data_IF_863724251956
#
_entry.id   IF_863724251956
#
_cell.length_a   1.000
_cell.length_b   1.000
_cell.length_c   1.000
_cell.angle_alpha   90.00
_cell.angle_beta   90.00
_cell.angle_gamma   90.00
#
_symmetry.space_group_name_H-M   'P 1'
#
loop_
_entity.id
_entity.type
_entity.pdbx_description
1 polymer ?
#
# COMPACT_ATOMS: atom_id res chain seq x y z
N UNK A 1 -21.31 1.60 -16.80
CA UNK A 1 -20.07 0.81 -16.53
C UNK A 1 -19.05 1.86 -15.59
N UNK A 2 -18.78 1.56 -14.72
CA UNK A 2 -17.44 2.46 -13.60
C UNK A 2 -16.37 2.13 -14.01
N UNK A 3 -15.75 2.91 -14.73
CA UNK A 3 -14.11 2.67 -15.23
C UNK A 3 -13.68 2.35 -13.61
N UNK A 4 -12.57 1.16 -13.44
CA UNK A 4 -12.30 1.57 -12.61
C UNK A 4 -10.42 1.62 -13.05
N UNK A 5 -10.48 3.02 -12.33
CA UNK A 5 -9.23 3.74 -12.55
C UNK A 5 -8.18 3.49 -11.67
N UNK A 6 -7.27 2.58 -12.17
CA UNK A 6 -6.33 1.92 -11.60
C UNK A 6 -5.21 3.10 -11.69
N UNK A 7 -5.36 3.67 -9.95
CA UNK A 7 -4.14 4.71 -9.51
C UNK A 7 -2.78 3.65 -9.42
N UNK A 8 -1.68 3.94 -10.20
CA UNK A 8 -0.55 3.43 -9.99
C UNK A 8 0.03 4.16 -8.64
N UNK A 9 0.20 3.42 -7.76
CA UNK A 9 0.91 3.66 -6.56
C UNK A 9 2.35 3.99 -6.76
N UNK A 10 2.85 5.19 -6.83
CA UNK A 10 4.36 5.38 -7.02
C UNK A 10 5.31 4.66 -5.84
N UNK A 11 6.47 4.00 -5.95
CA UNK A 11 7.32 3.21 -5.44
C UNK A 11 7.78 3.75 -4.27
N UNK A 12 8.19 5.24 -4.38
CA UNK A 12 8.18 5.79 -3.24
C UNK A 12 7.29 6.23 -2.17
N UNK A 13 5.70 6.36 -2.75
CA UNK A 13 5.00 6.21 -1.69
C UNK A 13 4.42 4.83 -1.32
N UNK A 14 5.05 3.56 -1.30
CA UNK A 14 4.94 2.48 -0.30
C UNK A 14 5.80 2.89 0.12
N UNK A 15 6.99 3.39 -0.17
CA UNK A 15 8.31 3.14 1.18
C UNK A 15 7.86 3.73 2.49
N UNK A 16 7.72 5.28 1.72
CA UNK A 16 7.16 6.43 2.69
C UNK A 16 5.74 5.46 3.58
N UNK A 17 4.72 4.70 3.25
CA UNK A 17 3.69 4.48 3.98
C UNK A 17 3.99 3.27 4.94
N UNK A 18 5.24 2.32 4.55
CA UNK A 18 6.34 1.40 5.45
C UNK A 18 6.83 2.38 6.17
N UNK A 19 7.36 2.87 6.16
CA UNK A 19 8.17 3.58 7.14
C UNK A 19 6.99 4.51 8.67
N UNK A 20 5.77 4.66 7.86
CA UNK A 20 4.61 5.01 8.44
C UNK A 20 3.83 4.17 9.58
N UNK A 21 3.97 2.69 8.97
CA UNK A 21 3.47 1.48 9.43
C UNK A 21 4.47 1.30 10.34
N UNK A 22 5.70 1.28 10.42
CA UNK A 22 6.80 0.92 11.17
C UNK A 22 6.79 1.64 12.70
N UNK A 23 6.93 3.14 12.10
CA UNK A 23 6.73 4.06 12.89
C UNK A 23 5.73 3.97 14.15
N UNK A 24 4.32 4.01 13.32
CA UNK A 24 3.33 3.95 14.38
C UNK A 24 2.91 2.14 15.10
N UNK A 25 3.56 1.49 14.63
CA UNK A 25 3.56 0.16 15.24
C UNK A 25 4.94 0.27 16.63
N UNK A 26 5.89 0.76 16.36
CA UNK A 26 6.83 1.53 17.28
C UNK A 26 6.41 2.13 18.61
N UNK A 27 5.78 2.85 18.00
CA UNK A 27 4.90 4.11 18.86
C UNK A 27 3.52 3.36 19.50
N UNK A 28 3.48 1.64 19.25
CA UNK A 28 2.16 1.38 20.41
C UNK A 28 0.55 1.53 19.46
N UNK A 29 0.90 2.16 18.21
CA UNK A 29 -0.18 2.76 17.83
C UNK A 29 -0.64 1.87 16.57
N UNK A 30 -1.94 1.98 16.20
CA UNK A 30 -2.20 1.11 14.86
C UNK A 30 -2.06 2.09 14.07
N UNK A 31 -1.68 1.42 12.88
CA UNK A 31 -1.39 2.21 11.75
C UNK A 31 -2.46 2.86 10.94
N UNK A 32 -2.71 3.81 10.03
CA UNK A 32 -3.98 4.13 8.88
C UNK A 32 -3.93 2.98 8.06
N UNK A 33 -5.37 2.65 8.00
CA UNK A 33 -5.82 1.64 7.23
C UNK A 33 -5.55 1.91 5.84
N UNK A 34 -5.77 3.19 5.07
CA UNK A 34 -5.05 3.60 4.16
C UNK A 34 -3.77 3.35 4.25
N UNK A 35 -2.86 4.07 4.72
CA UNK A 35 -1.55 4.07 4.76
C UNK A 35 -0.90 2.37 4.82
N UNK A 36 -1.85 1.23 5.50
CA UNK A 36 -1.44 0.07 5.70
C UNK A 36 -1.57 -0.53 4.27
N UNK A 37 -2.74 -0.51 3.23
CA UNK A 37 -3.13 -0.59 2.02
C UNK A 37 -2.12 -0.35 1.26
N UNK A 38 -1.43 1.04 1.10
CA UNK A 38 -0.44 1.24 0.54
C UNK A 38 0.97 0.70 0.68
N UNK A 39 1.63 1.03 1.99
CA UNK A 39 2.56 0.00 2.48
C UNK A 39 2.57 -1.56 1.66
N UNK A 40 1.32 -2.31 1.99
CA UNK A 40 1.02 -3.15 1.51
C UNK A 40 1.12 -3.67 -0.30
N UNK A 41 0.91 -2.64 -0.69
CA UNK A 41 0.73 -2.70 -2.53
C UNK A 41 2.15 -3.03 -3.14
N UNK A 42 2.01 -3.44 -3.90
CA UNK A 42 3.25 -3.64 -4.68
C UNK A 42 3.25 -3.01 -5.56
N UNK A 43 4.77 -1.89 -5.80
CA UNK A 43 4.53 -1.45 -6.50
C UNK A 43 5.03 -1.46 -7.93
N UNK A 44 4.09 -1.16 -8.83
CA UNK A 44 3.86 -2.28 -9.64
C UNK A 44 5.05 -1.70 -11.02
N UNK A 45 6.01 -2.29 -11.15
CA UNK A 45 6.80 -2.59 -12.31
C UNK A 45 5.37 -3.79 -12.97
N UNK A 46 5.45 -3.05 -14.59
CA UNK A 46 3.76 -3.34 -14.68
C UNK A 46 4.03 -5.52 -15.01
N UNK A 47 2.95 -6.09 -14.54
CA UNK A 47 2.66 -6.94 -14.41
C UNK A 47 1.81 -7.40 -13.00
N UNK A 48 0.21 -7.62 -13.64
CA UNK A 48 -0.71 -7.80 -12.50
C UNK A 48 -0.64 -8.87 -11.65
N UNK A 49 -0.36 -8.41 -10.11
CA UNK A 49 -0.25 -9.21 -8.96
C UNK A 49 -1.84 -8.54 -8.27
N UNK A 50 -2.95 -8.69 -8.51
CA UNK A 50 -4.54 -8.88 -7.64
C UNK A 50 -3.89 -9.57 -6.82
N UNK A 51 -4.23 -9.14 -5.30
CA UNK A 51 -3.96 -10.28 -4.25
C UNK A 51 -4.53 -11.48 -4.39
N UNK A 52 -4.05 -13.12 -4.64
CA UNK A 52 -4.69 -14.22 -4.46
C UNK A 52 -5.49 -14.61 -2.82
N UNK A 53 -6.46 -14.31 -2.54
CA UNK A 53 -6.96 -14.89 -1.59
C UNK A 53 -7.01 -16.27 -1.10
N UNK A 54 -6.04 -17.05 -0.24
CA UNK A 54 -6.29 -17.85 0.17
C UNK A 54 -7.43 -18.88 0.94
#
# INVERSE_FOLDING_TARGET
MAEKKTVKVSRQAVELARLHVEAARKAGRKPDAGVARIASARPGNGAGAAPAPA
#
